data_IF_323171794900
#
_entry.id   IF_323171794900
#
_cell.length_a   1.000
_cell.length_b   1.000
_cell.length_c   1.000
_cell.angle_alpha   90.00
_cell.angle_beta   90.00
_cell.angle_gamma   90.00
#
_symmetry.space_group_name_H-M   'P 1'
#
loop_
_entity.id
_entity.type
_entity.pdbx_description
1 polymer ?
#
# COMPACT_ATOMS: atom_id res chain seq x y z
N UNK A 1 5.13 1.39 -31.50
CA UNK A 1 5.28 2.67 -31.93
C UNK A 1 5.25 3.00 -33.18
N UNK A 2 4.42 3.04 -33.69
CA UNK A 2 4.03 3.24 -35.36
C UNK A 2 2.70 4.31 -35.43
N UNK A 3 2.71 5.32 -34.85
CA UNK A 3 1.59 6.12 -34.95
C UNK A 3 2.26 7.34 -35.58
N UNK A 4 3.47 7.71 -35.61
CA UNK A 4 4.15 9.03 -36.23
C UNK A 4 5.21 9.33 -37.17
N UNK A 5 5.16 8.06 -37.86
CA UNK A 5 6.23 7.70 -38.74
C UNK A 5 6.68 9.26 -40.05
N UNK A 6 5.35 9.64 -39.94
CA UNK A 6 5.97 11.05 -41.41
C UNK A 6 5.78 12.06 -40.39
N UNK A 7 5.89 12.48 -39.47
CA UNK A 7 6.24 13.90 -38.43
C UNK A 7 7.56 14.52 -38.93
N UNK A 8 7.40 15.50 -39.13
CA UNK A 8 9.04 16.68 -39.44
C UNK A 8 9.69 16.54 -38.14
N UNK A 9 11.02 16.33 -38.27
CA UNK A 9 11.78 16.62 -36.96
C UNK A 9 11.67 17.60 -36.09
N UNK A 10 10.89 18.78 -36.29
CA UNK A 10 10.82 19.99 -35.61
C UNK A 10 9.42 19.21 -34.68
N UNK A 11 8.65 18.88 -35.42
CA UNK A 11 7.24 18.04 -34.58
C UNK A 11 7.84 17.45 -33.56
N UNK A 12 9.07 16.10 -33.66
CA UNK A 12 9.49 15.00 -32.90
C UNK A 12 10.10 15.98 -31.44
N UNK A 13 10.79 16.84 -32.13
CA UNK A 13 11.74 18.03 -31.28
C UNK A 13 10.82 18.21 -30.26
N UNK A 14 9.96 19.22 -30.71
CA UNK A 14 8.61 19.46 -29.78
C UNK A 14 7.96 19.21 -29.25
N UNK A 15 7.30 17.36 -29.47
CA UNK A 15 6.69 16.69 -28.80
C UNK A 15 8.20 16.11 -27.55
N UNK A 16 9.31 16.01 -27.84
CA UNK A 16 10.43 15.80 -27.04
C UNK A 16 10.27 16.57 -25.75
N UNK A 17 10.63 17.73 -26.80
CA UNK A 17 10.79 18.76 -25.40
C UNK A 17 9.72 18.73 -24.26
N UNK A 18 8.48 19.14 -25.05
CA UNK A 18 6.95 18.55 -23.51
C UNK A 18 7.02 18.05 -22.87
N UNK A 19 8.05 16.45 -23.57
CA UNK A 19 7.74 15.33 -22.30
C UNK A 19 8.94 15.30 -21.65
N UNK A 20 10.10 15.74 -21.84
CA UNK A 20 11.15 16.08 -20.67
C UNK A 20 11.06 16.76 -19.76
N UNK A 21 10.99 16.37 -18.74
CA UNK A 21 10.53 16.67 -16.94
C UNK A 21 12.31 17.14 -16.24
N UNK A 22 12.34 17.96 -15.42
CA UNK A 22 13.33 18.26 -14.00
C UNK A 22 14.58 18.33 -14.62
N UNK A 23 15.41 16.64 -14.52
CA UNK A 23 17.20 17.17 -14.67
C UNK A 23 17.19 16.90 -16.60
N UNK A 24 16.35 16.27 -17.17
CA UNK A 24 16.01 15.50 -18.62
C UNK A 24 15.72 17.24 -19.27
N UNK A 25 15.10 18.09 -18.44
CA UNK A 25 14.40 19.25 -19.39
C UNK A 25 15.37 20.30 -19.38
N UNK A 26 16.89 19.79 -19.03
CA UNK A 26 17.88 21.31 -18.87
C UNK A 26 18.97 20.80 -19.44
N UNK A 27 18.58 19.10 -20.10
CA UNK A 27 19.98 19.12 -21.01
C UNK A 27 19.88 19.24 -22.73
N UNK A 28 18.73 19.39 -23.21
CA UNK A 28 18.87 20.15 -24.48
C UNK A 28 19.34 21.17 -24.67
N UNK A 29 20.40 21.97 -25.07
CA UNK A 29 20.34 23.18 -25.55
C UNK A 29 19.76 24.13 -26.21
N UNK A 30 19.55 25.51 -25.88
CA UNK A 30 18.54 26.26 -26.87
C UNK A 30 19.14 25.99 -28.32
N UNK A 31 20.10 25.90 -28.60
CA UNK A 31 20.91 25.82 -30.13
C UNK A 31 20.50 25.02 -30.99
N UNK A 32 20.35 23.71 -30.19
CA UNK A 32 19.62 22.09 -31.08
C UNK A 32 18.44 22.30 -31.36
N UNK A 33 17.43 22.91 -30.40
CA UNK A 33 16.04 23.00 -30.61
C UNK A 33 15.93 24.18 -31.59
N UNK A 34 16.27 25.36 -31.97
CA UNK A 34 16.90 26.47 -32.85
C UNK A 34 16.99 25.90 -34.12
N UNK A 35 17.92 24.80 -34.01
CA UNK A 35 18.56 24.08 -35.05
C UNK A 35 17.86 22.85 -35.96
N UNK A 36 16.35 22.15 -35.25
CA UNK A 36 15.47 21.17 -35.28
C UNK A 36 16.15 20.00 -35.62
N UNK A 37 17.13 19.81 -34.99
CA UNK A 37 17.80 18.56 -34.85
C UNK A 37 17.24 17.58 -33.62
N UNK A 38 16.44 16.86 -33.95
CA UNK A 38 16.28 16.08 -33.12
C UNK A 38 17.08 14.76 -32.88
N UNK A 39 17.83 14.36 -33.92
CA UNK A 39 18.90 12.95 -33.81
C UNK A 39 19.48 13.69 -32.84
N UNK A 40 20.48 14.90 -32.89
CA UNK A 40 21.24 14.79 -31.41
C UNK A 40 20.34 15.34 -30.48
N UNK A 41 19.51 16.09 -30.23
CA UNK A 41 19.36 16.12 -29.11
C UNK A 41 18.63 14.60 -28.45
N UNK A 42 18.38 13.44 -29.37
CA UNK A 42 17.69 12.08 -28.54
C UNK A 42 19.43 11.43 -28.20
N UNK A 43 20.77 11.71 -29.17
CA UNK A 43 21.72 11.27 -28.87
C UNK A 43 21.96 11.92 -27.23
N UNK A 44 21.87 13.28 -27.36
CA UNK A 44 22.32 13.40 -26.02
C UNK A 44 21.62 12.96 -24.63
N UNK A 45 20.40 12.69 -24.74
CA UNK A 45 19.31 12.50 -23.88
C UNK A 45 20.09 10.64 -23.97
N UNK A 46 20.19 10.04 -24.90
CA UNK A 46 20.43 8.64 -24.81
C UNK A 46 22.05 8.37 -24.14
N UNK A 47 22.80 9.25 -24.73
CA UNK A 47 23.92 9.23 -23.80
C UNK A 47 24.18 9.74 -22.47
N UNK A 48 23.28 10.76 -21.89
CA UNK A 48 23.72 10.88 -20.60
C UNK A 48 22.60 9.88 -19.44
N UNK A 49 21.10 9.59 -19.87
CA UNK A 49 19.94 8.41 -19.58
C UNK A 49 20.33 7.21 -19.67
N UNK A 50 20.86 6.78 -21.02
CA UNK A 50 20.28 5.45 -21.37
C UNK A 50 21.96 4.51 -20.41
N UNK A 51 22.13 4.65 -19.87
CA UNK A 51 23.13 3.77 -18.75
C UNK A 51 22.42 2.28 -18.14
N UNK A 52 22.67 1.61 -19.53
CA UNK A 52 22.17 -0.14 -19.30
C UNK A 52 22.24 -0.78 -18.27
N UNK A 53 23.26 -0.27 -17.83
CA UNK A 53 24.29 -1.38 -16.13
C UNK A 53 23.21 -0.85 -15.08
N UNK A 54 22.95 0.82 -14.64
CA UNK A 54 22.61 1.66 -13.75
C UNK A 54 20.90 1.22 -14.05
N UNK A 55 20.35 1.35 -15.62
CA UNK A 55 19.09 0.71 -15.37
C UNK A 55 18.56 -0.78 -15.01
N UNK A 56 19.37 -1.60 -15.45
CA UNK A 56 19.42 -3.27 -14.77
C UNK A 56 19.37 -3.49 -13.40
N UNK A 57 20.60 -2.40 -12.91
CA UNK A 57 21.12 -2.30 -11.38
C UNK A 57 19.58 -2.28 -10.83
N UNK A 58 18.71 -1.11 -11.22
CA UNK A 58 17.52 -0.26 -10.32
C UNK A 58 16.51 -1.27 -10.55
N UNK A 59 16.19 -2.31 -11.67
CA UNK A 59 15.15 -3.10 -11.57
C UNK A 59 15.55 -4.10 -10.74
N UNK A 60 16.69 -4.63 -10.87
CA UNK A 60 16.98 -5.63 -9.91
C UNK A 60 16.98 -5.23 -8.29
N UNK A 61 17.59 -3.96 -8.37
CA UNK A 61 16.86 -3.44 -6.56
C UNK A 61 16.15 -3.02 -6.44
N UNK A 62 14.94 -2.83 -7.14
CA UNK A 62 13.36 -2.61 -7.10
C UNK A 62 12.47 -4.32 -6.43
N UNK A 63 13.22 -5.21 -7.24
CA UNK A 63 12.68 -6.87 -7.57
C UNK A 63 13.24 -7.13 -6.03
N UNK A 64 14.21 -7.06 -5.28
CA UNK A 64 15.17 -6.96 -3.93
C UNK A 64 14.39 -6.34 -3.02
N UNK A 65 14.16 -5.01 -3.46
CA UNK A 65 13.71 -4.49 -2.40
C UNK A 65 12.06 -4.24 -2.14
N UNK A 66 11.05 -5.23 -2.40
CA UNK A 66 10.02 -5.63 -2.18
C UNK A 66 9.57 -5.77 -0.97
N UNK A 67 8.63 -5.15 -0.54
CA UNK A 67 7.79 -4.93 0.73
C UNK A 67 7.50 -6.15 1.35
N UNK A 68 7.84 -7.00 2.41
CA UNK A 68 6.84 -7.99 2.71
C UNK A 68 5.80 -7.83 3.37
N UNK A 69 4.89 -8.41 2.93
CA UNK A 69 3.17 -8.85 3.34
C UNK A 69 3.20 -9.14 4.51
N UNK A 70 2.45 -8.61 5.59
CA UNK A 70 2.83 -9.17 7.04
C UNK A 70 1.17 -9.21 7.65
N UNK A 71 0.05 -8.83 6.82
CA UNK A 71 -1.15 -8.96 6.85
C UNK A 71 -2.08 -9.56 5.79
N UNK A 72 -3.12 -9.96 5.98
CA UNK A 72 -3.96 -10.33 4.43
C UNK A 72 -4.21 -9.16 3.75
N UNK A 73 -3.92 -8.28 2.76
CA UNK A 73 -4.28 -7.42 1.83
C UNK A 73 -4.22 -7.86 0.83
N UNK A 74 -5.40 -7.64 -0.21
CA UNK A 74 -5.57 -7.46 -1.57
C UNK A 74 -4.88 -6.22 -2.38
N UNK A 75 -4.68 -5.21 -1.78
CA UNK A 75 -4.04 -4.06 -2.22
C UNK A 75 -2.10 -4.02 -2.19
N UNK A 76 -1.60 -4.60 -1.17
CA UNK A 76 -0.69 -5.10 -1.24
C UNK A 76 -0.08 -6.46 -1.95
N UNK A 77 -1.04 -7.47 -2.28
CA UNK A 77 -0.38 -8.00 -2.81
C UNK A 77 -0.02 -7.82 -4.19
N UNK A 78 -1.07 -7.28 -5.22
CA UNK A 78 -1.37 -6.25 -6.17
C UNK A 78 -0.55 -5.50 -6.18
N UNK A 79 -0.04 -4.76 -5.34
CA UNK A 79 1.10 -4.04 -5.50
C UNK A 79 2.67 -4.84 -5.57
N UNK A 80 2.25 -5.61 -5.29
CA UNK A 80 3.67 -6.75 -5.05
C UNK A 80 3.69 -7.18 -6.53
N UNK A 81 2.60 -7.79 -7.03
CA UNK A 81 2.87 -8.13 -8.54
C UNK A 81 2.99 -7.97 -9.62
N UNK A 82 2.62 -6.34 -9.41
CA UNK A 82 2.82 -5.40 -10.56
C UNK A 82 3.84 -4.75 -10.67
N UNK A 83 4.26 -4.66 -9.05
CA UNK A 83 6.07 -4.12 -9.12
C UNK A 83 6.91 -5.32 -9.87
N UNK A 84 6.77 -6.71 -9.69
CA UNK A 84 7.92 -7.44 -9.91
C UNK A 84 7.25 -7.36 -11.53
N UNK A 85 5.86 -8.06 -11.84
CA UNK A 85 5.99 -7.92 -13.40
C UNK A 85 6.21 -6.62 -14.10
N UNK A 86 6.50 -5.52 -13.84
CA UNK A 86 6.68 -4.43 -14.49
C UNK A 86 8.47 -4.31 -14.49
N UNK A 87 9.28 -4.89 -13.25
CA UNK A 87 10.50 -4.54 -13.51
C UNK A 87 10.83 -5.99 -14.16
N UNK A 88 10.13 -6.90 -13.77
CA UNK A 88 10.80 -8.40 -14.90
C UNK A 88 11.29 -8.25 -16.58
N UNK A 89 9.77 -7.54 -16.81
CA UNK A 89 9.48 -7.08 -17.86
C UNK A 89 10.53 -6.17 -18.97
N UNK A 90 10.37 -4.87 -17.66
CA UNK A 90 11.73 -3.97 -18.63
C UNK A 90 13.05 -4.64 -18.83
N UNK A 91 13.17 -5.83 -17.38
CA UNK A 91 14.49 -6.88 -17.97
C UNK A 91 14.52 -7.37 -19.11
N UNK A 92 13.83 -7.73 -19.83
CA UNK A 92 13.47 -8.54 -20.75
C UNK A 92 13.32 -8.05 -21.92
N UNK A 93 12.75 -6.85 -21.83
CA UNK A 93 12.75 -5.58 -22.88
C UNK A 93 14.16 -5.20 -23.38
N UNK A 94 15.08 -5.39 -22.34
CA UNK A 94 16.30 -5.03 -22.42
C UNK A 94 17.25 -6.50 -22.74
N UNK A 95 16.59 -7.08 -23.09
CA UNK A 95 17.51 -8.58 -23.64
C UNK A 95 18.19 -9.53 -22.50
N UNK A 96 17.79 -9.34 -21.17
CA UNK A 96 17.70 -10.08 -20.03
C UNK A 96 16.64 -10.88 -19.69
N UNK A 97 16.52 -11.96 -19.91
CA UNK A 97 15.88 -12.95 -20.29
C UNK A 97 15.85 -13.49 -18.31
N UNK A 98 14.94 -14.07 -17.99
CA UNK A 98 14.52 -14.99 -16.52
C UNK A 98 14.23 -16.03 -16.40
N UNK A 99 15.42 -16.62 -17.22
CA UNK A 99 15.13 -18.15 -17.24
C UNK A 99 16.36 -19.15 -16.43
N UNK A 100 15.97 -20.24 -16.24
CA UNK A 100 16.64 -21.34 -15.05
C UNK A 100 16.53 -21.10 -13.51
N UNK A 101 18.02 -20.42 -13.25
CA UNK A 101 18.26 -20.07 -11.77
C UNK A 101 17.89 -18.95 -11.48
N UNK A 102 17.55 -18.01 -12.07
CA UNK A 102 17.02 -16.77 -12.43
C UNK A 102 15.55 -17.08 -12.00
N UNK A 103 15.02 -17.53 -12.64
CA UNK A 103 13.64 -17.67 -12.53
C UNK A 103 13.14 -18.06 -11.00
N UNK A 104 14.03 -18.82 -10.68
CA UNK A 104 13.71 -19.90 -9.42
C UNK A 104 13.87 -18.92 -8.27
N UNK A 105 14.99 -17.54 -8.46
CA UNK A 105 15.63 -16.96 -7.47
C UNK A 105 14.35 -15.86 -7.11
N UNK A 106 13.72 -15.45 -8.59
CA UNK A 106 12.70 -14.50 -8.57
C UNK A 106 11.46 -15.13 -7.75
N UNK A 107 10.62 -16.79 -7.61
CA UNK A 107 10.03 -16.88 -7.02
C UNK A 107 10.39 -17.29 -6.03
N UNK A 108 11.44 -17.58 -5.65
CA UNK A 108 11.43 -17.74 -3.89
C UNK A 108 11.87 -16.34 -3.03
N UNK A 109 12.25 -15.61 -4.09
CA UNK A 109 12.06 -14.20 -3.39
C UNK A 109 10.88 -13.46 -2.97
N UNK A 110 9.52 -13.54 -3.92
CA UNK A 110 8.22 -13.72 -4.22
C UNK A 110 7.53 -13.77 -3.33
N UNK A 111 8.02 -15.78 -3.10
CA UNK A 111 7.41 -16.77 -1.80
C UNK A 111 8.02 -15.60 -0.53
N UNK A 112 9.49 -15.40 -0.36
CA UNK A 112 9.65 -14.68 1.08
C UNK A 112 8.96 -13.45 1.54
N UNK A 113 8.54 -12.36 0.32
CA UNK A 113 7.55 -11.48 0.57
C UNK A 113 6.28 -12.09 0.57
N UNK A 114 5.01 -13.02 0.10
CA UNK A 114 3.81 -13.34 0.36
C UNK A 114 3.87 -13.47 2.27
N UNK A 115 2.35 -12.96 2.78
CA UNK A 115 1.95 -13.16 3.88
C UNK A 115 2.04 -14.85 4.03
N UNK A 116 1.88 -15.25 5.20
CA UNK A 116 1.61 -16.77 5.60
C UNK A 116 0.60 -17.62 4.99
N UNK A 117 -0.50 -16.82 4.90
CA UNK A 117 -1.95 -17.63 4.86
C UNK A 117 -1.69 -17.54 3.27
N UNK A 118 -1.32 -16.73 2.06
CA UNK A 118 -1.08 -16.73 0.59
C UNK A 118 0.22 -17.84 0.71
N UNK A 119 1.08 -17.87 1.25
CA UNK A 119 2.23 -18.52 1.21
C UNK A 119 2.03 -20.37 1.33
N UNK A 120 1.02 -20.63 2.40
CA UNK A 120 0.97 -21.84 2.60
C UNK A 120 -0.12 -22.31 1.11
N UNK A 121 -1.33 -21.24 1.20
CA UNK A 121 -2.28 -21.48 -0.07
C UNK A 121 -1.48 -22.39 -1.31
N UNK A 122 -0.11 -21.46 -1.88
CA UNK A 122 0.51 -21.61 -2.96
C UNK A 122 1.44 -22.82 -2.85
N UNK A 123 2.05 -22.91 -1.73
CA UNK A 123 2.85 -24.23 -1.30
C UNK A 123 1.69 -25.80 -1.55
N UNK A 124 0.74 -25.49 -1.37
CA UNK A 124 -0.40 -26.46 -1.47
C UNK A 124 -0.60 -26.92 -2.76
N UNK A 125 -0.64 -25.88 -3.51
CA UNK A 125 -0.51 -26.13 -4.93
C UNK A 125 0.69 -26.76 -6.32
N UNK A 126 1.55 -26.47 -5.39
CA UNK A 126 3.33 -27.15 -5.51
C UNK A 126 3.25 -28.77 -5.98
N UNK A 127 3.43 -28.99 -6.84
CA UNK A 127 3.63 -30.67 -7.13
C UNK A 127 5.12 -30.73 -6.55
N UNK A 128 5.07 -31.79 -5.50
CA UNK A 128 6.72 -31.98 -4.69
C UNK A 128 7.43 -32.57 -6.10
N UNK A 129 8.33 -32.21 -5.62
CA UNK A 129 9.70 -32.50 -6.81
C UNK A 129 9.75 -31.72 -7.99
N UNK A 130 8.89 -30.71 -8.58
CA UNK A 130 8.95 -30.50 -10.19
C UNK A 130 9.17 -28.28 -9.27
N UNK A 131 9.58 -27.88 -10.43
CA UNK A 131 10.32 -26.49 -10.53
C UNK A 131 9.09 -25.94 -10.84
N UNK A 132 8.93 -24.97 -9.80
CA UNK A 132 7.44 -24.04 -10.35
C UNK A 132 7.68 -22.57 -11.21
N UNK A 133 6.90 -22.74 -12.09
CA UNK A 133 6.88 -21.67 -12.80
C UNK A 133 6.85 -20.30 -12.71
N UNK A 134 7.33 -18.86 -13.38
CA UNK A 134 7.45 -17.60 -12.79
C UNK A 134 5.88 -17.15 -13.32
N UNK A 135 5.27 -17.94 -14.60
CA UNK A 135 4.39 -17.28 -14.94
C UNK A 135 2.81 -18.26 -14.15
N UNK A 136 2.88 -18.88 -13.57
CA UNK A 136 2.16 -19.96 -13.01
C UNK A 136 2.51 -19.33 -11.73
N UNK A 137 3.29 -18.95 -10.96
CA UNK A 137 3.49 -18.01 -9.71
C UNK A 137 2.74 -16.59 -9.77
N UNK A 138 2.94 -15.82 -10.94
CA UNK A 138 2.14 -14.76 -11.10
C UNK A 138 0.52 -15.11 -11.36
N UNK A 139 0.17 -15.68 -12.29
CA UNK A 139 -1.21 -15.98 -12.35
C UNK A 139 -1.98 -16.64 -11.06
N UNK A 140 -1.69 -17.63 -10.28
CA UNK A 140 -1.71 -17.89 -8.71
C UNK A 140 -1.80 -16.44 -8.24
N UNK A 141 -0.93 -15.70 -8.00
CA UNK A 141 -1.21 -14.54 -7.38
C UNK A 141 -1.89 -13.61 -7.57
N UNK A 142 -2.00 -12.87 -9.06
CA UNK A 142 -3.12 -12.40 -9.46
C UNK A 142 -4.91 -13.15 -9.09
N UNK A 143 -4.94 -14.32 -9.32
CA UNK A 143 -5.82 -15.19 -8.47
C UNK A 143 -6.45 -14.66 -7.20
N UNK A 144 -5.08 -14.91 -6.27
CA UNK A 144 -5.02 -14.73 -4.94
C UNK A 144 -5.93 -13.39 -4.55
N UNK A 145 -5.49 -12.16 -5.22
CA UNK A 145 -5.39 -10.83 -5.10
C UNK A 145 -7.16 -11.36 -5.81
N UNK A 146 -7.78 -11.56 -6.48
CA UNK A 146 -8.86 -11.15 -7.42
C UNK A 146 -9.78 -11.83 -6.23
N UNK A 147 -9.56 -12.80 -5.33
CA UNK A 147 -10.39 -13.59 -4.56
C UNK A 147 -10.54 -12.64 -3.20
N UNK A 148 -9.34 -12.22 -2.90
CA UNK A 148 -9.48 -11.54 -1.89
C UNK A 148 -10.40 -10.14 -1.76
N UNK A 149 -10.46 -9.18 -2.72
CA UNK A 149 -11.39 -8.34 -3.40
C UNK A 149 -12.53 -8.37 -3.53
N UNK A 150 -13.11 -9.63 -3.65
CA UNK A 150 -14.16 -10.49 -3.96
C UNK A 150 -14.64 -10.67 -2.27
N UNK A 151 -14.28 -10.99 -1.45
CA UNK A 151 -14.49 -11.54 -0.44
C UNK A 151 -14.71 -10.18 0.61
N UNK A 152 -13.33 -9.13 0.67
CA UNK A 152 -13.59 -7.62 1.07
C UNK A 152 -14.91 -7.08 0.74
N UNK A 153 -15.32 -7.19 -0.35
CA UNK A 153 -16.56 -6.76 -0.79
C UNK A 153 -17.71 -7.37 0.04
N UNK A 154 -17.61 -8.50 -0.41
CA UNK A 154 -18.67 -9.34 0.43
C UNK A 154 -19.22 -9.45 1.86
N UNK A 155 -17.57 -8.68 2.89
CA UNK A 155 -17.67 -8.66 3.87
C UNK A 155 -17.77 -7.05 4.71
N UNK A 156 -17.84 -6.08 3.41
CA UNK A 156 -18.05 -4.78 3.72
C UNK A 156 -19.98 -4.62 3.92
N UNK A 157 -20.53 -5.54 3.87
CA UNK A 157 -21.86 -5.42 3.75
C UNK A 157 -22.72 -5.29 5.64
N UNK A 158 -21.70 -6.61 6.18
CA UNK A 158 -22.08 -6.11 7.88
C UNK A 158 -21.36 -4.98 8.03
N UNK A 159 -22.42 -4.09 7.86
CA UNK A 159 -22.45 -3.39 9.38
C UNK A 159 -22.79 -3.62 10.24
N UNK A 160 -22.20 -4.02 11.13
CA UNK A 160 -22.39 -3.98 12.44
C UNK A 160 -23.17 -3.13 13.15
N UNK A 161 -23.92 -2.80 13.52
CA UNK A 161 -24.31 -1.25 14.38
C UNK A 161 -23.27 -1.13 15.51
N UNK A 162 -22.79 0.05 15.51
CA UNK A 162 -21.53 0.14 16.40
C UNK A 162 -21.77 -0.45 17.69
N UNK A 163 -20.96 -0.71 18.93
CA UNK A 163 -21.74 -1.66 19.87
C UNK A 163 -21.04 0.01 20.71
N UNK A 164 -22.46 0.67 21.40
CA UNK A 164 -22.36 1.80 22.06
C UNK A 164 -21.82 1.43 23.08
N UNK A 165 -20.23 2.16 23.31
CA UNK A 165 -19.84 2.02 24.55
C UNK A 165 -20.63 2.42 25.74
N UNK A 166 -20.42 1.40 26.50
CA UNK A 166 -20.91 1.78 27.91
C UNK A 166 -19.69 2.77 28.14
N UNK A 167 -20.29 4.06 28.54
CA UNK A 167 -19.50 5.22 29.06
C UNK A 167 -18.90 4.39 30.76
N UNK A 168 -18.04 3.87 30.38
CA UNK A 168 -17.00 3.95 31.83
C UNK A 168 -16.91 5.31 32.86
N UNK A 169 -18.02 5.38 33.42
CA UNK A 169 -17.65 5.69 34.74
C UNK A 169 -16.77 5.13 35.95
N UNK A 170 -15.72 6.28 36.09
CA UNK A 170 -14.77 5.53 36.96
C UNK A 170 -15.34 5.77 38.09
N UNK A 171 -15.66 4.46 38.58
CA UNK A 171 -15.53 3.99 40.06
C UNK A 171 -14.36 4.44 40.99
N UNK A 172 -15.26 5.92 41.55
CA UNK A 172 -14.06 6.12 42.78
C UNK A 172 -14.52 6.14 43.83
N UNK A 173 -13.79 4.20 44.46
CA UNK A 173 -14.12 3.71 45.82
C UNK A 173 -14.65 5.20 47.29
N UNK A 174 -15.39 5.11 47.43
CA UNK A 174 -15.90 5.87 48.24
C UNK A 174 -16.26 4.96 49.50
N UNK A 175 -15.59 4.81 50.84
CA UNK A 175 -15.91 4.37 51.99
C UNK A 175 -17.45 4.47 52.27
N UNK A 176 -17.53 3.33 52.63
CA UNK A 176 -19.53 3.36 52.75
C UNK A 176 -19.71 3.51 54.10
N UNK A 177 -19.71 4.76 54.51
CA UNK A 177 -20.52 5.64 55.75
C UNK A 177 -22.28 5.73 55.44
N UNK A 178 -22.84 4.62 56.09
CA UNK A 178 -23.89 4.67 56.35
C UNK A 178 -24.74 5.80 56.39
N UNK A 179 -25.90 6.27 55.15
CA UNK A 179 -25.91 7.36 55.21
C UNK A 179 -26.94 8.39 56.47
N UNK A 180 -26.09 9.03 57.34
CA UNK A 180 -27.17 9.71 58.21
C UNK A 180 -27.36 10.50 58.21
N UNK A 181 -28.55 11.20 58.29
CA UNK A 181 -29.39 12.63 57.93
C UNK A 181 -28.47 13.62 59.48
N UNK A 182 -27.27 14.80 58.70
CA UNK A 182 -27.18 15.54 59.63
C UNK A 182 -28.09 16.53 60.84
N UNK A 183 -29.43 16.48 60.39
CA UNK A 183 -30.46 17.31 61.22
C UNK A 183 -30.43 16.34 62.56
N UNK A 184 -31.00 14.82 62.17
CA UNK A 184 -31.67 14.38 63.04
C UNK A 184 -30.88 12.81 63.52
N UNK A 185 -30.05 12.86 62.87
CA UNK A 185 -29.00 11.48 62.70
C UNK A 185 -29.73 10.10 62.34
N UNK A 186 -30.74 10.26 62.30
CA UNK A 186 -31.39 8.94 61.38
C UNK A 186 -30.96 8.30 59.62
N UNK A 187 -30.98 7.83 59.63
CA UNK A 187 -30.73 6.76 58.39
C UNK A 187 -31.70 7.29 57.68
N UNK A 188 -31.44 8.59 56.73
CA UNK A 188 -32.34 8.69 55.55
C UNK A 188 -31.67 10.22 55.04
N UNK A 189 -31.80 10.43 53.87
CA UNK A 189 -31.28 11.73 52.99
C UNK A 189 -32.16 12.85 53.30
N UNK A 190 -31.04 13.75 53.64
CA UNK A 190 -31.53 15.15 54.39
C UNK A 190 -32.86 15.61 53.56
N UNK A 191 -33.29 15.38 52.51
CA UNK A 191 -34.33 16.19 51.95
C UNK A 191 -35.95 15.45 52.12
N UNK A 192 -35.57 13.89 52.90
CA UNK A 192 -36.38 13.24 53.13
C UNK A 192 -36.71 13.63 54.62
N UNK A 193 -35.95 14.07 55.52
CA UNK A 193 -36.14 14.79 57.12
C UNK A 193 -36.95 15.65 57.15
N UNK A 194 -38.07 15.25 57.96
CA UNK A 194 -39.10 16.17 58.49
C UNK A 194 -38.96 16.94 59.43
N UNK A 195 -38.07 16.81 60.09
CA UNK A 195 -37.07 17.85 61.11
C UNK A 195 -36.37 19.00 60.32
N UNK A 196 -36.00 18.48 59.06
CA UNK A 196 -35.44 19.59 58.27
C UNK A 196 -36.68 20.72 57.05
N UNK A 197 -37.88 19.55 56.76
CA UNK A 197 -38.86 19.78 56.30
C UNK A 197 -39.30 21.55 57.05
N UNK A 198 -39.83 21.23 58.41
CA UNK A 198 -40.24 21.65 59.29
C UNK A 198 -39.58 23.24 59.94
N UNK A 199 -38.08 23.42 59.36
CA UNK A 199 -36.95 24.46 59.82
C UNK A 199 -37.72 25.85 58.68
N UNK A 200 -37.58 27.07 59.39
CA UNK A 200 -38.33 28.11 58.64
C UNK A 200 -36.67 28.93 57.66
N UNK A 201 -37.05 29.19 56.32
CA UNK A 201 -36.18 29.29 55.40
C UNK A 201 -34.93 30.31 56.18
N UNK A 202 -35.08 30.92 57.19
CA UNK A 202 -33.89 31.58 58.30
C UNK A 202 -32.74 31.10 58.87
N UNK A 203 -33.36 29.45 59.02
CA UNK A 203 -32.92 28.56 60.14
C UNK A 203 -32.39 27.15 58.99
N UNK A 204 -32.18 27.10 58.02
CA UNK A 204 -32.44 26.08 56.77
C UNK A 204 -31.16 26.46 56.41
#
# INVERSE_FOLDING_TARGET
MARYATESPAIKLYHLRNALVGKAAGVIDQDIINNGDYEAAWAILTDRFEDKRLIIDKHIEAIFSLPKISKDSSTELRKLVDTCVKNVQALENLELEVDGLGEQMLINQLASKMDRDTRKVWETKQDPGELSSYADTIEFLKQRCRIMEKVETNSAKVENPKPVRPVTKSKTLVSANELQCTVCNNSHELYKCEEFKKKSVSDK
#
